data_IF_266721236342
#
_entry.id   IF_266721236342
#
_cell.length_a   1.000
_cell.length_b   1.000
_cell.length_c   1.000
_cell.angle_alpha   90.00
_cell.angle_beta   90.00
_cell.angle_gamma   90.00
#
_symmetry.space_group_name_H-M   'P 1'
#
loop_
_entity.id
_entity.type
_entity.pdbx_description
1 polymer ?
#
# COMPACT_ATOMS: atom_id res chain seq x y z
N UNK A 1 -48.28 -11.43 -29.18
CA UNK A 1 -47.30 -10.73 -28.53
C UNK A 1 -47.11 -10.48 -27.24
N UNK A 2 -45.77 -10.71 -26.92
CA UNK A 2 -45.42 -11.10 -25.25
C UNK A 2 -44.41 -9.71 -25.11
N UNK A 3 -44.73 -8.82 -24.50
CA UNK A 3 -43.86 -7.86 -23.93
C UNK A 3 -42.74 -8.25 -22.64
N UNK A 4 -41.83 -8.89 -23.12
CA UNK A 4 -41.14 -9.18 -21.90
C UNK A 4 -40.52 -7.33 -21.14
N UNK A 5 -40.78 -7.14 -20.01
CA UNK A 5 -40.45 -6.40 -19.19
C UNK A 5 -39.02 -6.56 -18.39
N UNK A 6 -38.05 -5.94 -18.89
CA UNK A 6 -36.69 -6.10 -18.33
C UNK A 6 -36.63 -5.28 -17.39
N UNK A 7 -37.02 -5.94 -15.64
CA UNK A 7 -36.61 -4.87 -14.78
C UNK A 7 -34.99 -4.63 -14.60
N UNK A 8 -34.31 -4.12 -14.93
CA UNK A 8 -33.03 -3.34 -14.42
C UNK A 8 -33.23 -2.52 -12.44
N UNK A 9 -32.60 -4.14 -12.12
CA UNK A 9 -32.49 -3.72 -10.44
C UNK A 9 -30.75 -2.96 -10.67
N UNK A 10 -30.89 -1.59 -10.74
CA UNK A 10 -29.56 -1.20 -10.27
C UNK A 10 -29.27 -0.96 -9.08
N UNK A 11 -28.37 -2.04 -8.20
CA UNK A 11 -28.06 -2.42 -7.13
C UNK A 11 -27.25 -0.71 -6.65
N UNK A 12 -27.72 -0.07 -6.09
CA UNK A 12 -27.32 1.49 -5.77
C UNK A 12 -26.22 0.85 -4.24
N UNK A 13 -24.87 0.15 -4.18
CA UNK A 13 -24.31 0.10 -3.03
C UNK A 13 -23.89 1.36 -2.74
N UNK A 14 -24.97 2.24 -1.78
CA UNK A 14 -24.42 3.11 -1.41
C UNK A 14 -23.28 2.39 0.10
N UNK A 15 -22.27 2.76 -0.45
CA UNK A 15 -21.17 2.06 1.00
C UNK A 15 -20.73 3.44 1.92
N UNK A 16 -21.85 3.88 2.54
CA UNK A 16 -21.73 4.67 3.75
C UNK A 16 -20.19 4.61 4.26
N UNK A 17 -19.06 5.19 3.96
CA UNK A 17 -18.39 5.53 4.62
C UNK A 17 -18.28 6.72 5.72
N UNK A 18 -18.71 5.51 7.02
CA UNK A 18 -18.62 5.81 8.56
C UNK A 18 -17.05 6.31 8.56
N UNK A 19 -16.70 7.50 8.73
CA UNK A 19 -15.16 8.14 9.07
C UNK A 19 -15.81 8.58 10.96
N UNK A 20 -15.19 8.13 11.55
CA UNK A 20 -15.18 8.56 12.99
C UNK A 20 -14.65 9.92 12.98
N UNK A 21 -15.32 10.68 13.53
CA UNK A 21 -14.88 12.17 13.80
C UNK A 21 -13.46 12.06 14.35
N UNK A 22 -12.93 10.39 15.57
CA UNK A 22 -11.62 11.28 16.01
C UNK A 22 -10.91 10.07 14.78
N UNK A 23 -10.57 9.74 14.04
CA UNK A 23 -10.36 9.31 12.67
C UNK A 23 -9.60 10.59 11.96
N UNK A 24 -10.64 11.07 11.28
CA UNK A 24 -10.74 12.62 10.74
C UNK A 24 -9.62 13.21 11.64
N UNK A 25 -9.54 13.52 12.61
CA UNK A 25 -8.76 14.55 13.43
C UNK A 25 -7.53 14.01 13.60
N UNK A 26 -7.21 12.58 13.96
CA UNK A 26 -5.83 12.03 13.34
C UNK A 26 -4.97 12.38 12.19
N UNK A 27 -5.90 12.44 11.07
CA UNK A 27 -5.67 12.37 9.55
C UNK A 27 -5.15 13.67 9.69
N UNK A 28 -6.12 14.78 9.79
CA UNK A 28 -5.45 15.96 9.99
C UNK A 28 -4.22 16.38 10.08
N UNK A 29 -3.55 15.18 11.85
CA UNK A 29 -2.61 15.99 12.32
C UNK A 29 -1.17 15.53 11.61
N UNK A 30 -1.29 14.64 10.94
CA UNK A 30 -0.51 14.30 9.68
C UNK A 30 -0.46 14.56 8.14
N UNK A 31 -1.57 15.10 7.90
CA UNK A 31 -1.64 15.62 6.74
C UNK A 31 -0.27 16.80 5.98
N UNK A 32 -0.07 17.42 7.19
CA UNK A 32 1.03 18.46 6.76
C UNK A 32 2.61 17.75 6.60
N UNK A 33 2.63 16.46 6.29
CA UNK A 33 3.71 15.62 5.79
C UNK A 33 3.49 15.37 4.53
N UNK A 34 2.14 15.36 4.19
CA UNK A 34 1.96 14.94 2.89
C UNK A 34 2.48 16.11 1.73
N UNK A 35 3.02 15.72 0.31
CA UNK A 35 3.06 16.69 -0.27
C UNK A 35 3.58 15.80 -1.46
N UNK A 36 3.55 16.88 -2.54
CA UNK A 36 4.85 16.40 -3.78
C UNK A 36 6.16 16.77 -3.79
N UNK A 37 6.96 15.77 -3.94
CA UNK A 37 8.42 15.71 -3.67
C UNK A 37 9.77 15.91 -4.50
N UNK A 38 10.73 16.27 -4.86
CA UNK A 38 11.68 15.98 -5.83
C UNK A 38 12.18 15.03 -5.63
N UNK A 39 13.70 15.22 -6.31
CA UNK A 39 14.70 13.70 -6.47
C UNK A 39 15.37 13.82 -5.17
N UNK A 40 15.23 15.52 -4.43
CA UNK A 40 15.95 15.80 -3.65
C UNK A 40 15.20 15.12 -1.78
N UNK A 41 13.97 14.99 -2.21
CA UNK A 41 12.38 14.56 -1.28
C UNK A 41 12.26 16.02 -0.45
N UNK A 42 12.31 17.28 -1.60
CA UNK A 42 11.64 18.42 -0.99
C UNK A 42 10.29 18.42 -1.41
N UNK A 43 9.29 19.09 -0.34
CA UNK A 43 8.22 19.25 -0.70
C UNK A 43 8.01 20.40 -1.35
N UNK A 44 7.16 20.55 -2.75
CA UNK A 44 6.99 21.53 -3.96
C UNK A 44 5.34 21.76 -3.68
N UNK A 45 4.80 22.76 -4.40
CA UNK A 45 3.72 23.14 -4.69
C UNK A 45 3.19 22.05 -5.73
N UNK A 46 1.99 21.50 -5.50
CA UNK A 46 1.19 20.93 -6.81
C UNK A 46 0.99 21.98 -8.12
N UNK A 47 1.01 23.47 -7.77
CA UNK A 47 0.89 23.98 -9.13
C UNK A 47 1.74 24.52 -9.77
N UNK A 48 2.66 23.71 -9.30
CA UNK A 48 3.94 23.42 -10.09
C UNK A 48 3.60 22.50 -11.05
N UNK A 49 2.91 21.24 -11.10
CA UNK A 49 2.45 20.18 -11.93
C UNK A 49 1.14 20.86 -13.25
N UNK A 50 1.92 21.21 -14.17
CA UNK A 50 0.66 22.30 -15.35
C UNK A 50 0.31 21.08 -16.31
N UNK A 51 0.77 19.80 -16.07
CA UNK A 51 0.59 18.81 -17.16
C UNK A 51 -0.23 17.40 -16.30
N UNK A 52 -1.30 17.46 -15.88
CA UNK A 52 -1.23 16.53 -14.70
C UNK A 52 -1.57 15.13 -15.52
N UNK A 53 -2.21 15.30 -16.82
CA UNK A 53 -2.72 14.62 -17.71
C UNK A 53 -2.11 13.52 -18.60
N UNK A 54 -0.89 14.09 -18.63
CA UNK A 54 0.09 13.41 -19.25
C UNK A 54 1.44 13.49 -18.18
N UNK A 55 0.98 13.34 -17.02
CA UNK A 55 2.10 13.02 -15.85
C UNK A 55 1.99 11.60 -15.28
N UNK A 56 3.14 10.92 -15.35
CA UNK A 56 2.56 9.75 -14.17
C UNK A 56 2.54 10.03 -12.80
N UNK A 57 1.88 10.15 -11.96
CA UNK A 57 1.58 10.10 -10.36
C UNK A 57 2.15 8.93 -9.93
N UNK A 58 3.49 8.99 -9.01
CA UNK A 58 3.55 7.71 -8.44
C UNK A 58 3.26 8.66 -7.25
N UNK A 59 2.29 7.49 -6.17
CA UNK A 59 1.57 7.73 -4.91
C UNK A 59 2.77 6.72 -4.02
N UNK A 60 3.55 7.26 -3.08
CA UNK A 60 4.69 6.77 -1.75
C UNK A 60 3.52 6.56 -0.75
N UNK A 61 3.10 4.87 -0.51
CA UNK A 61 3.18 4.36 0.99
C UNK A 61 4.24 4.28 1.67
N UNK A 62 3.92 4.45 2.98
CA UNK A 62 5.56 4.12 3.54
C UNK A 62 4.77 2.72 4.59
N UNK A 63 5.55 2.64 5.25
CA UNK A 63 5.88 1.11 6.15
C UNK A 63 4.52 1.37 7.46
N UNK A 64 4.53 0.07 8.20
CA UNK A 64 4.09 0.41 9.53
C UNK A 64 4.73 0.60 10.73
N UNK A 65 4.01 1.39 11.56
CA UNK A 65 4.52 1.30 12.82
C UNK A 65 4.18 0.39 13.39
N UNK A 66 4.54 0.34 14.93
CA UNK A 66 3.43 -0.33 16.12
C UNK A 66 2.06 0.02 15.98
N UNK A 67 1.59 -1.32 15.91
CA UNK A 67 0.38 -1.33 15.65
C UNK A 67 -0.50 -0.65 16.49
N UNK A 68 -0.51 -0.15 17.64
CA UNK A 68 -0.70 0.89 18.52
C UNK A 68 -0.73 1.99 18.16
N UNK A 69 0.52 2.64 18.14
CA UNK A 69 0.56 3.82 17.39
C UNK A 69 0.52 4.25 16.15
N UNK A 70 -0.17 5.46 16.24
CA UNK A 70 -0.32 6.45 14.46
C UNK A 70 1.01 6.32 13.97
N UNK A 71 0.99 6.13 12.63
CA UNK A 71 2.32 6.05 11.59
C UNK A 71 2.65 7.39 11.46
N UNK A 72 3.91 7.49 11.70
CA UNK A 72 4.76 9.01 11.79
C UNK A 72 5.62 8.57 9.91
N UNK A 73 5.23 9.61 9.26
CA UNK A 73 5.85 9.90 8.08
C UNK A 73 7.07 11.03 8.34
N UNK A 74 7.74 11.06 7.42
CA UNK A 74 8.96 11.98 6.89
C UNK A 74 10.28 11.93 7.78
N UNK A 75 10.22 10.54 8.52
CA UNK A 75 10.99 9.82 9.49
C UNK A 75 12.00 8.74 8.52
N UNK A 76 13.23 8.56 8.83
CA UNK A 76 14.14 7.23 8.84
C UNK A 76 13.35 6.44 8.43
N UNK A 77 13.38 5.50 7.26
CA UNK A 77 12.34 4.51 7.18
C UNK A 77 11.29 4.30 6.26
N UNK A 78 10.77 5.34 7.13
CA UNK A 78 9.14 6.07 6.42
C UNK A 78 9.30 7.04 5.37
N UNK A 79 10.41 7.57 5.10
CA UNK A 79 10.58 8.47 4.04
C UNK A 79 10.42 7.81 2.77
N UNK A 80 10.11 8.99 1.40
CA UNK A 80 10.03 8.11 0.38
C UNK A 80 11.53 7.78 -0.11
N UNK A 81 12.07 6.13 -0.09
CA UNK A 81 13.14 6.11 -0.18
C UNK A 81 14.05 7.19 -1.39
N UNK A 82 15.36 6.51 -2.13
CA UNK A 82 15.89 7.05 -2.73
C UNK A 82 15.44 6.44 -4.16
N UNK A 83 15.28 5.72 -4.38
CA UNK A 83 15.19 4.50 -5.89
C UNK A 83 13.67 5.42 -5.87
N UNK A 84 12.34 5.48 -5.22
CA UNK A 84 11.50 6.16 -5.86
C UNK A 84 11.28 7.44 -6.31
N UNK A 85 12.36 8.22 -4.82
CA UNK A 85 12.80 9.77 -5.44
C UNK A 85 13.47 9.73 -6.84
N UNK A 86 14.53 9.14 -7.56
CA UNK A 86 14.87 8.87 -8.43
C UNK A 86 14.62 9.09 -9.69
N UNK A 87 13.35 8.73 -9.72
CA UNK A 87 12.23 8.74 -10.83
C UNK A 87 11.32 9.98 -10.85
N UNK A 88 11.41 10.77 -10.03
CA UNK A 88 10.91 12.33 -10.30
C UNK A 88 11.68 13.09 -11.60
N UNK A 89 10.76 13.57 -12.19
CA UNK A 89 11.15 14.01 -13.71
C UNK A 89 11.32 13.26 -14.35
N UNK A 90 11.66 11.82 -14.43
CA UNK A 90 12.29 10.64 -15.44
C UNK A 90 10.82 10.92 -16.37
N UNK A 91 11.18 10.37 -17.60
CA UNK A 91 10.49 10.83 -18.90
C UNK A 91 9.99 9.09 -19.23
N UNK A 92 8.61 8.59 -19.17
CA UNK A 92 8.42 7.11 -19.54
C UNK A 92 7.40 7.73 -20.64
N UNK A 93 7.91 7.11 -21.61
CA UNK A 93 6.67 7.35 -23.12
C UNK A 93 6.23 8.68 -23.27
N UNK A 94 7.35 9.39 -23.08
CA UNK A 94 6.51 11.03 -22.86
C UNK A 94 5.90 11.44 -21.98
N UNK A 95 5.77 10.55 -20.60
CA UNK A 95 4.54 10.71 -19.55
C UNK A 95 6.05 11.65 -18.60
N UNK A 96 5.60 12.43 -17.73
CA UNK A 96 7.19 13.01 -16.90
C UNK A 96 6.28 12.00 -15.39
N UNK A 97 6.83 11.72 -14.74
CA UNK A 97 7.08 10.95 -13.38
C UNK A 97 7.02 12.19 -12.59
N UNK A 98 5.41 12.15 -11.26
CA UNK A 98 5.54 12.58 -10.39
C UNK A 98 5.24 12.29 -9.05
N UNK A 99 6.20 12.35 -8.06
CA UNK A 99 6.21 11.60 -6.75
C UNK A 99 5.25 12.15 -5.45
N UNK A 100 4.55 11.94 -4.82
CA UNK A 100 3.88 12.23 -3.76
C UNK A 100 3.82 11.02 -2.54
N UNK A 101 4.51 11.66 -1.47
CA UNK A 101 4.49 11.43 -0.59
C UNK A 101 3.30 11.02 0.45
N UNK A 102 2.59 10.09 0.75
CA UNK A 102 1.19 9.86 1.30
C UNK A 102 1.38 9.58 2.68
N UNK A 103 1.20 10.16 3.61
CA UNK A 103 0.94 9.91 5.22
C UNK A 103 -0.35 9.77 5.71
N UNK A 104 -0.11 8.46 6.17
CA UNK A 104 -1.91 7.78 6.61
C UNK A 104 -2.46 8.12 7.54
N UNK A 105 -1.57 8.53 8.89
CA UNK A 105 -1.73 9.08 10.06
C UNK A 105 -2.74 7.66 10.46
N UNK A 106 -2.56 6.63 10.03
CA UNK A 106 -3.44 5.49 10.77
C UNK A 106 -2.81 5.30 11.82
N UNK A 107 -4.11 4.48 12.79
CA UNK A 107 -3.51 4.07 14.08
C UNK A 107 -4.20 2.61 14.04
N UNK A 108 -3.62 1.65 14.75
CA UNK A 108 -3.86 0.72 14.98
C UNK A 108 -4.97 0.69 16.47
N UNK A 109 -5.72 -0.76 16.58
CA UNK A 109 -6.79 -1.42 17.80
C UNK A 109 -5.67 -0.63 18.82
N UNK A 110 -7.10 -0.29 20.20
CA UNK A 110 -6.21 0.16 21.43
C UNK A 110 -6.28 -1.00 21.72
N UNK A 111 -5.09 -1.00 23.26
CA UNK A 111 -5.10 -2.24 23.92
C UNK A 111 -6.21 -3.12 24.21
N UNK A 112 -7.53 -2.16 24.77
CA UNK A 112 -8.80 -3.53 25.06
C UNK A 112 -9.43 -3.63 23.94
N UNK A 113 -9.18 -3.17 22.57
CA UNK A 113 -9.79 -3.68 21.11
C UNK A 113 -8.96 -4.63 20.88
N UNK A 114 -8.03 -4.57 21.10
CA UNK A 114 -6.66 -5.69 20.64
C UNK A 114 -7.43 -7.01 21.35
N UNK A 115 -7.06 -6.76 22.44
CA UNK A 115 -7.40 -8.02 23.75
C UNK A 115 -8.85 -8.24 23.52
N UNK A 116 -9.94 -7.84 23.13
CA UNK A 116 -11.18 -8.28 22.60
C UNK A 116 -11.64 -8.87 21.33
N UNK A 117 -10.73 -8.72 20.28
CA UNK A 117 -10.49 -9.15 19.03
C UNK A 117 -9.51 -10.43 19.27
N UNK A 118 -8.37 -10.81 20.20
CA UNK A 118 -7.88 -11.94 20.46
C UNK A 118 -8.37 -13.12 21.24
N UNK A 119 -9.36 -12.46 22.01
CA UNK A 119 -9.83 -13.34 23.23
C UNK A 119 -10.98 -14.44 22.31
N UNK A 120 -11.85 -13.35 21.34
CA UNK A 120 -12.75 -14.02 20.14
C UNK A 120 -12.03 -14.58 18.78
N UNK A 121 -10.58 -14.49 18.35
CA UNK A 121 -10.25 -15.30 17.78
C UNK A 121 -9.89 -16.45 18.55
N UNK A 122 -9.45 -16.29 19.66
CA UNK A 122 -8.98 -17.88 20.64
C UNK A 122 -9.90 -19.12 20.40
N UNK A 123 -11.39 -18.08 21.22
CA UNK A 123 -12.63 -18.59 21.24
C UNK A 123 -12.83 -19.48 19.75
N UNK A 124 -13.01 -18.76 18.96
CA UNK A 124 -13.57 -19.46 17.64
C UNK A 124 -12.32 -19.36 16.09
N UNK A 125 -11.12 -19.60 16.58
CA UNK A 125 -10.20 -20.27 15.51
C UNK A 125 -9.78 -19.47 14.33
N UNK A 126 -10.71 -18.16 14.16
CA UNK A 126 -10.55 -17.44 13.06
C UNK A 126 -11.16 -15.89 13.37
N UNK A 127 -10.52 -14.72 12.62
CA UNK A 127 -11.32 -13.25 12.75
C UNK A 127 -12.46 -12.90 13.41
N UNK A 128 -12.57 -12.37 14.26
CA UNK A 128 -13.93 -11.96 14.43
C UNK A 128 -14.27 -10.71 13.97
N UNK A 129 -14.88 -10.65 12.32
CA UNK A 129 -15.12 -9.56 11.61
C UNK A 129 -16.48 -8.38 12.09
N UNK A 130 -17.66 -9.47 12.79
CA UNK A 130 -18.57 -9.04 13.44
C UNK A 130 -18.52 -8.25 14.33
N UNK A 131 -17.35 -8.32 15.40
CA UNK A 131 -16.67 -7.25 16.37
C UNK A 131 -17.09 -5.77 16.25
N UNK A 132 -18.18 -5.53 17.24
CA UNK A 132 -18.04 -3.73 16.90
C UNK A 132 -17.44 -3.35 18.56
N UNK A 133 -16.86 -2.32 18.30
CA UNK A 133 -17.24 -1.28 19.44
C UNK A 133 -18.67 -0.51 19.97
N UNK A 134 -18.17 0.41 20.91
CA UNK A 134 -19.40 0.87 21.57
C UNK A 134 -20.40 1.90 20.57
N UNK A 135 -19.58 2.29 20.00
CA UNK A 135 -20.35 3.05 18.60
C UNK A 135 -20.84 2.55 17.77
N UNK A 136 -20.99 1.29 17.48
CA UNK A 136 -21.59 0.23 16.59
C UNK A 136 -20.37 -0.24 15.43
N UNK A 137 -19.92 0.48 15.00
CA UNK A 137 -18.40 0.14 14.23
C UNK A 137 -17.69 -1.05 14.16
N UNK A 138 -17.55 -2.14 13.12
CA UNK A 138 -16.55 -2.62 13.12
C UNK A 138 -15.41 -2.68 13.61
N UNK A 139 -14.87 -3.31 14.31
CA UNK A 139 -13.64 -3.08 15.29
C UNK A 139 -12.50 -3.60 14.10
N UNK A 140 -12.70 -3.98 13.07
CA UNK A 140 -11.94 -4.60 11.85
C UNK A 140 -11.61 -3.71 11.05
N UNK A 141 -12.78 -2.70 11.04
CA UNK A 141 -12.44 -1.21 10.09
C UNK A 141 -11.37 -0.11 11.02
N UNK A 142 -11.19 -0.46 12.19
CA UNK A 142 -10.67 0.47 13.35
C UNK A 142 -8.65 -0.07 12.80
N UNK A 143 -9.28 -1.41 12.44
CA UNK A 143 -7.50 -2.28 12.10
C UNK A 143 -6.36 -1.20 11.24
N UNK A 144 -5.47 -0.72 11.81
CA UNK A 144 -4.60 -0.09 11.52
C UNK A 144 -4.29 0.00 9.53
N UNK A 145 -4.26 -1.67 9.28
CA UNK A 145 -4.18 -1.76 7.58
C UNK A 145 -5.28 -1.26 6.83
N UNK A 146 -6.57 -2.08 7.32
CA UNK A 146 -8.23 -0.92 6.98
C UNK A 146 -8.00 0.64 6.74
N UNK A 147 -7.47 1.17 7.86
CA UNK A 147 -7.60 3.23 8.09
C UNK A 147 -6.28 3.30 6.57
N UNK A 148 -5.12 2.68 6.68
CA UNK A 148 -4.63 2.87 5.47
C UNK A 148 -5.01 2.59 4.08
N UNK A 149 -5.35 1.84 4.04
CA UNK A 149 -6.35 1.10 2.74
C UNK A 149 -7.09 1.89 2.23
N UNK A 150 -8.42 2.70 2.92
CA UNK A 150 -9.57 3.72 2.94
C UNK A 150 -8.54 4.98 2.69
N UNK A 151 -7.51 5.33 3.40
CA UNK A 151 -7.07 6.35 3.44
C UNK A 151 -5.69 6.94 1.94
N UNK A 152 -5.51 5.82 1.55
CA UNK A 152 -5.20 5.71 0.32
C UNK A 152 -5.76 5.41 -0.88
N UNK A 153 -6.83 4.38 -0.66
CA UNK A 153 -7.89 5.15 -2.18
C UNK A 153 -8.32 6.39 -2.00
N UNK A 154 -8.98 6.83 -1.38
CA UNK A 154 -9.70 8.03 -0.66
C UNK A 154 -8.82 9.59 -1.43
N UNK A 155 -7.22 9.06 -1.45
CA UNK A 155 -6.07 10.20 -2.43
C UNK A 155 -5.80 9.65 -3.52
N UNK A 156 -6.06 8.55 -3.96
CA UNK A 156 -6.37 8.36 -5.21
C UNK A 156 -7.62 8.65 -6.19
N UNK A 157 -8.75 8.89 -5.21
CA UNK A 157 -9.95 9.71 -6.05
C UNK A 157 -9.80 11.14 -6.02
N UNK A 158 -9.14 11.41 -4.90
CA UNK A 158 -9.10 13.09 -5.51
C UNK A 158 -7.85 13.39 -6.75
N UNK A 159 -7.16 12.47 -6.51
CA UNK A 159 -5.76 13.06 -7.68
C UNK A 159 -6.55 12.57 -9.03
N UNK A 160 -7.38 11.62 -9.07
CA UNK A 160 -8.36 11.32 -10.52
C UNK A 160 -9.36 12.78 -10.63
N UNK A 161 -10.16 12.90 -9.60
CA UNK A 161 -10.68 14.01 -10.03
C UNK A 161 -9.52 15.78 -10.30
N UNK A 162 -8.45 15.83 -9.41
CA UNK A 162 -7.82 16.67 -9.80
C UNK A 162 -7.37 16.65 -11.79
N UNK A 163 -7.77 15.68 -12.46
CA UNK A 163 -7.26 15.53 -13.48
C UNK A 163 -6.40 14.76 -13.60
N UNK A 164 -5.54 13.69 -12.90
CA UNK A 164 -4.57 13.00 -13.36
C UNK A 164 -5.00 11.63 -13.63
N UNK A 165 -4.24 11.13 -14.77
CA UNK A 165 -5.01 9.82 -15.61
C UNK A 165 -4.31 8.47 -14.95
N UNK A 166 -2.63 8.89 -14.70
CA UNK A 166 -1.97 7.77 -14.84
C UNK A 166 -1.32 7.52 -13.48
N UNK A 167 -2.14 7.06 -13.02
CA UNK A 167 -1.74 6.48 -11.09
C UNK A 167 -1.33 5.33 -11.21
N UNK A 168 0.28 5.28 -10.28
CA UNK A 168 0.65 4.14 -9.88
C UNK A 168 1.00 4.55 -7.97
N UNK A 169 0.84 2.94 -7.56
CA UNK A 169 1.05 3.34 -6.42
C UNK A 169 2.40 2.31 -6.06
N UNK A 170 3.02 2.93 -5.00
CA UNK A 170 4.29 2.48 -4.66
C UNK A 170 4.57 2.72 -3.03
N UNK A 171 4.68 1.33 -2.50
CA UNK A 171 4.54 1.19 -1.33
C UNK A 171 6.11 0.31 -0.82
N UNK A 172 6.44 0.66 0.49
CA UNK A 172 7.09 -0.52 1.56
C UNK A 172 6.42 -1.26 2.67
N UNK A 173 6.52 -2.25 2.47
CA UNK A 173 6.39 -3.47 3.83
C UNK A 173 4.40 -2.89 3.52
N UNK A 174 3.58 -2.45 4.78
CA UNK A 174 2.44 -2.32 4.57
C UNK A 174 2.17 -1.58 4.13
N UNK A 175 2.73 -0.66 3.54
CA UNK A 175 2.00 0.34 2.45
C UNK A 175 2.13 -0.21 0.59
N UNK A 176 3.57 -1.27 0.88
CA UNK A 176 2.88 -1.86 -0.66
C UNK A 176 2.22 -3.07 -0.75
N UNK A 177 1.72 -3.63 0.65
CA UNK A 177 1.36 -4.49 0.62
C UNK A 177 -0.85 -4.16 0.38
N UNK A 178 -1.09 -2.65 1.43
CA UNK A 178 -2.13 -2.22 0.99
C UNK A 178 -2.31 -1.60 -0.69
N UNK A 179 -1.53 -1.22 -1.30
CA UNK A 179 -1.71 -0.86 -2.70
C UNK A 179 -1.79 -2.25 -3.11
N UNK A 180 -1.13 -3.45 -3.41
CA UNK A 180 -1.47 -4.83 -3.91
C UNK A 180 -3.13 -4.97 -3.71
N UNK A 181 -3.69 -5.05 -2.58
CA UNK A 181 -5.03 -4.82 -2.10
C UNK A 181 -5.38 -4.23 -3.07
N UNK A 182 -5.29 -2.34 -2.93
CA UNK A 182 -6.37 -1.74 -3.52
C UNK A 182 -6.43 -1.94 -5.16
N UNK A 183 -5.56 -2.44 -5.91
CA UNK A 183 -5.12 -2.61 -7.21
C UNK A 183 -5.95 -4.23 -7.20
N UNK A 184 -6.01 -4.85 -6.78
CA UNK A 184 -6.51 -6.44 -6.60
C UNK A 184 -8.39 -5.68 -6.54
N UNK A 185 -9.00 -5.06 -5.49
CA UNK A 185 -10.01 -4.74 -5.73
C UNK A 185 -10.71 -3.47 -6.60
N UNK A 186 -9.72 -3.00 -6.75
CA UNK A 186 -10.24 -1.75 -7.74
C UNK A 186 -9.60 -1.77 -9.03
N UNK A 187 -9.19 -2.48 -9.68
CA UNK A 187 -8.57 -2.68 -10.85
C UNK A 187 -8.05 -1.79 -11.70
N UNK A 188 -9.42 -1.00 -11.90
CA UNK A 188 -9.27 0.21 -12.86
C UNK A 188 -8.93 1.64 -12.12
N UNK A 189 -8.79 1.64 -10.96
CA UNK A 189 -8.53 2.60 -10.25
C UNK A 189 -6.88 3.23 -10.82
N UNK A 190 -5.79 2.51 -10.39
CA UNK A 190 -4.85 2.59 -10.99
C UNK A 190 -3.76 1.99 -12.08
N UNK A 191 -2.99 2.01 -12.49
CA UNK A 191 -2.17 1.07 -13.76
C UNK A 191 -1.65 0.81 -13.29
N UNK A 192 -0.94 0.30 -12.06
CA UNK A 192 -0.06 -1.22 -11.79
C UNK A 192 0.55 -0.60 -10.02
N UNK A 193 1.22 -1.05 -9.41
CA UNK A 193 1.97 -0.97 -8.34
C UNK A 193 3.35 -1.43 -8.30
N UNK A 194 4.15 -0.73 -7.71
CA UNK A 194 5.70 -1.19 -7.00
C UNK A 194 5.75 -1.38 -5.23
N UNK A 195 5.75 -2.54 -5.11
CA UNK A 195 5.69 -3.25 -4.19
C UNK A 195 7.35 -3.27 -3.65
N UNK A 196 7.58 -2.43 -2.59
CA UNK A 196 9.20 -3.00 -2.13
C UNK A 196 9.25 -3.37 -0.48
N UNK A 197 9.53 -4.66 -0.92
CA UNK A 197 9.36 -5.60 0.62
C UNK A 197 7.68 -5.44 1.10
N UNK A 198 6.65 -5.84 -0.03
CA UNK A 198 5.07 -5.27 0.44
C UNK A 198 4.59 -6.26 1.60
N UNK A 199 4.23 -6.62 2.65
CA UNK A 199 3.94 -7.25 3.76
C UNK A 199 2.80 -6.44 4.66
N UNK A 200 2.49 -7.27 5.64
CA UNK A 200 1.42 -7.20 6.08
C UNK A 200 1.16 -8.72 7.80
N UNK A 201 0.79 -8.10 8.67
CA UNK A 201 0.13 -9.52 9.52
C UNK A 201 1.46 -10.01 10.46
N UNK A 202 2.77 -9.19 10.61
CA UNK A 202 3.53 -9.21 11.62
C UNK A 202 4.69 -10.41 11.23
N UNK A 203 5.74 -10.87 11.40
CA UNK A 203 6.61 -12.24 11.15
C UNK A 203 6.12 -13.07 10.61
N UNK A 204 7.06 -13.77 9.98
CA UNK A 204 6.51 -15.33 9.34
C UNK A 204 6.55 -16.06 11.03
N UNK A 205 7.60 -15.89 12.04
CA UNK A 205 7.22 -16.29 13.33
C UNK A 205 6.11 -16.00 13.83
N UNK A 206 5.72 -14.31 14.17
CA UNK A 206 4.51 -14.28 14.19
C UNK A 206 3.24 -14.85 13.85
N UNK A 207 3.34 -14.65 12.51
CA UNK A 207 2.02 -15.82 12.05
C UNK A 207 1.79 -17.54 12.60
N UNK A 208 2.94 -17.80 12.31
CA UNK A 208 3.00 -19.12 13.12
C UNK A 208 2.21 -19.20 14.65
N UNK A 209 2.63 -18.22 15.37
CA UNK A 209 2.71 -18.32 16.64
C UNK A 209 0.72 -17.65 17.29
N UNK A 210 0.77 -16.75 16.09
CA UNK A 210 -0.51 -16.19 16.05
C UNK A 210 -1.49 -16.26 14.88
N UNK A 211 -2.14 -17.30 14.53
CA UNK A 211 -2.64 -17.30 12.93
C UNK A 211 -3.70 -16.51 12.75
N UNK A 212 -4.41 -15.51 13.65
CA UNK A 212 -5.50 -15.09 13.06
C UNK A 212 -4.80 -13.21 12.47
N UNK A 213 -3.23 -13.44 12.34
CA UNK A 213 -2.67 -12.55 11.53
C UNK A 213 -2.65 -12.87 10.24
N UNK A 214 -2.18 -14.00 9.85
CA UNK A 214 -2.72 -14.15 8.33
C UNK A 214 -4.25 -13.77 8.06
N UNK A 215 -5.60 -14.13 8.78
CA UNK A 215 -6.48 -13.24 8.59
C UNK A 215 -6.69 -11.64 8.25
N UNK A 216 -5.77 -11.52 9.33
CA UNK A 216 -6.13 -9.78 9.20
C UNK A 216 -4.90 -9.37 7.55
N UNK A 217 -3.65 -10.00 7.27
CA UNK A 217 -3.40 -10.29 6.61
C UNK A 217 -4.07 -9.95 4.94
N UNK A 218 -4.58 -11.34 5.10
CA UNK A 218 -5.39 -11.30 3.78
C UNK A 218 -7.01 -10.92 3.70
N UNK A 219 -7.32 -10.48 4.86
CA UNK A 219 -8.46 -9.83 4.73
C UNK A 219 -8.99 -8.34 3.90
N UNK A 220 -9.85 -8.53 2.87
CA UNK A 220 -10.43 -7.40 2.02
C UNK A 220 -9.51 -7.55 0.86
N UNK A 221 -8.62 -8.73 0.51
CA UNK A 221 -8.26 -9.23 -0.83
C UNK A 221 -9.35 -10.05 -1.51
N UNK A 222 -9.66 -9.48 -2.74
CA UNK A 222 -10.54 -10.15 -3.69
C UNK A 222 -9.84 -11.60 -4.25
N UNK A 223 -10.73 -12.90 -4.36
CA UNK A 223 -10.38 -13.93 -4.95
C UNK A 223 -9.54 -14.12 -6.20
N UNK A 224 -10.19 -13.17 -7.09
CA UNK A 224 -9.42 -12.85 -8.57
C UNK A 224 -8.58 -12.03 -8.67
N UNK A 225 -7.31 -12.46 -8.59
CA UNK A 225 -6.35 -11.04 -8.50
C UNK A 225 -5.77 -10.74 -9.87
N UNK A 226 -6.31 -11.76 -11.40
CA UNK A 226 -6.01 -11.51 -12.31
C UNK A 226 -5.49 -10.17 -13.29
N UNK A 227 -6.26 -9.47 -12.55
CA UNK A 227 -6.28 -8.13 -13.25
C UNK A 227 -4.86 -7.14 -12.54
N UNK A 228 -4.30 -7.86 -11.30
CA UNK A 228 -2.99 -7.27 -10.69
C UNK A 228 -1.53 -6.86 -11.47
N UNK A 229 -1.56 -5.66 -12.26
CA UNK A 229 -0.34 -5.22 -12.72
C UNK A 229 0.90 -4.80 -11.45
N UNK A 230 1.70 -5.47 -11.23
CA UNK A 230 2.67 -5.09 -10.04
C UNK A 230 4.35 -5.56 -10.83
N UNK A 231 5.36 -4.70 -10.06
CA UNK A 231 6.40 -5.10 -9.71
C UNK A 231 6.40 -5.07 -8.51
N UNK A 232 7.10 -6.94 -7.81
CA UNK A 232 7.29 -7.24 -6.50
C UNK A 232 8.85 -6.79 -5.96
N UNK A 233 9.61 -6.12 -5.14
CA UNK A 233 10.73 -6.43 -4.93
C UNK A 233 10.98 -6.76 -3.66
N UNK A 234 11.60 -7.91 -3.33
CA UNK A 234 11.60 -8.75 -1.76
C UNK A 234 13.45 -8.91 -1.61
N UNK A 235 13.67 -9.71 -0.84
CA UNK A 235 14.78 -10.30 -0.47
C UNK A 235 14.19 -11.82 0.25
N UNK A 236 15.24 -13.02 -0.32
CA UNK A 236 15.12 -14.09 0.44
C UNK A 236 15.01 -14.72 2.35
N UNK A 237 15.96 -13.68 2.46
CA UNK A 237 15.98 -13.43 3.76
C UNK A 237 14.96 -12.52 4.98
N UNK A 238 14.07 -12.00 4.35
CA UNK A 238 13.13 -10.93 4.88
C UNK A 238 12.16 -11.90 6.01
N UNK A 239 12.34 -11.42 7.01
CA UNK A 239 11.65 -12.22 7.81
C UNK A 239 10.12 -12.11 8.60
N UNK A 240 9.98 -10.62 7.67
CA UNK A 240 8.56 -10.14 7.54
C UNK A 240 7.66 -11.13 6.24
N UNK A 241 8.31 -11.33 5.29
CA UNK A 241 7.77 -12.20 4.41
C UNK A 241 9.12 -12.63 3.47
N UNK A 242 8.77 -13.82 3.44
CA UNK A 242 9.78 -14.55 2.03
C UNK A 242 9.13 -14.93 0.62
N UNK A 243 9.88 -15.11 0.07
CA UNK A 243 9.62 -15.10 -1.82
C UNK A 243 8.46 -15.74 -1.77
N UNK A 244 8.21 -17.19 -0.82
CA UNK A 244 6.94 -18.02 -0.59
C UNK A 244 5.50 -17.12 -0.18
N UNK A 245 5.86 -16.45 0.35
CA UNK A 245 4.55 -15.14 0.83
C UNK A 245 4.17 -14.40 -0.24
N UNK A 246 4.83 -14.55 -1.25
CA UNK A 246 3.82 -14.18 -2.50
C UNK A 246 3.72 -15.21 -3.22
N UNK A 247 3.39 -16.42 -2.85
CA UNK A 247 2.68 -17.44 -3.99
C UNK A 247 1.84 -17.40 -4.65
N UNK A 248 0.48 -16.69 -3.89
CA UNK A 248 -0.45 -16.17 -4.56
C UNK A 248 -0.27 -15.30 -5.71
N UNK A 249 0.62 -14.24 -5.82
CA UNK A 249 1.15 -13.23 -7.41
C UNK A 249 1.73 -14.50 -8.05
N UNK A 250 2.54 -15.32 -7.71
CA UNK A 250 3.27 -16.07 -8.68
C UNK A 250 2.56 -16.38 -10.07
N UNK A 251 1.72 -16.99 -9.84
CA UNK A 251 0.83 -17.54 -11.10
C UNK A 251 0.35 -15.92 -12.18
N UNK A 252 0.43 -15.00 -11.80
CA UNK A 252 -0.21 -13.65 -12.86
C UNK A 252 1.09 -13.29 -13.11
N UNK A 253 1.20 -13.65 -14.84
CA UNK A 253 1.44 -12.93 -15.80
C UNK A 253 2.02 -11.77 -15.92
N UNK A 254 0.90 -10.87 -15.21
CA UNK A 254 1.38 -9.40 -15.21
C UNK A 254 2.06 -8.74 -13.93
N UNK A 255 2.50 -9.85 -13.13
CA UNK A 255 3.67 -9.39 -11.82
C UNK A 255 4.45 -10.07 -12.14
N UNK A 256 5.82 -8.50 -11.97
CA UNK A 256 7.03 -8.98 -12.03
C UNK A 256 7.85 -9.24 -10.42
N UNK A 257 8.57 -9.95 -10.01
CA UNK A 257 9.60 -10.44 -9.24
C UNK A 257 10.41 -10.13 -9.54
N UNK A 258 11.37 -9.21 -8.49
CA UNK A 258 12.57 -9.04 -8.57
C UNK A 258 13.38 -9.45 -7.25
N UNK A 259 14.17 -10.23 -6.97
CA UNK A 259 14.49 -10.73 -6.04
C UNK A 259 16.48 -10.55 -5.85
N UNK A 260 16.15 -9.48 -5.02
CA UNK A 260 17.69 -8.87 -4.37
C UNK A 260 18.13 -10.05 -3.72
N UNK A 261 18.05 -11.34 -3.53
CA UNK A 261 19.24 -12.01 -2.38
C UNK A 261 20.74 -12.00 -3.46
N UNK A 262 20.62 -12.13 -4.85
CA UNK A 262 22.01 -12.13 -5.13
C UNK A 262 22.76 -10.71 -5.99
N UNK A 263 21.96 -9.48 -5.06
CA UNK A 263 22.01 -8.02 -5.55
C UNK A 263 23.48 -7.63 -5.01
N UNK A 264 23.84 -8.00 -3.75
CA UNK A 264 25.15 -7.95 -2.77
C UNK A 264 24.50 -6.61 -1.75
N UNK A 265 23.93 -6.21 -2.02
CA UNK A 265 22.85 -5.58 -0.83
C UNK A 265 22.66 -6.34 0.26
N UNK A 266 23.68 -5.77 1.69
CA UNK A 266 23.40 -6.28 2.89
C UNK A 266 21.86 -5.64 3.48
N UNK A 267 21.92 -6.00 4.71
CA UNK A 267 20.70 -6.03 6.02
C UNK A 267 20.57 -4.07 5.80
N UNK A 268 19.35 -3.78 6.06
CA UNK A 268 19.47 -2.43 6.07
C UNK A 268 19.66 -1.82 7.28
N UNK A 269 20.19 -1.06 7.92
CA UNK A 269 20.96 -0.09 8.80
C UNK A 269 19.70 0.77 9.11
N UNK A 270 19.52 1.43 10.70
CA UNK A 270 19.54 0.41 11.67
C UNK A 270 18.59 -0.24 12.09
N UNK A 271 17.59 -0.79 11.67
CA UNK A 271 16.68 -2.17 11.38
C UNK A 271 17.84 -3.44 11.82
N UNK A 272 18.60 -3.91 11.25
CA UNK A 272 19.87 -4.91 10.55
C UNK A 272 18.77 -5.92 10.13
N UNK A 273 18.11 -5.68 9.31
CA UNK A 273 17.13 -6.85 8.47
C UNK A 273 17.33 -6.29 7.03
N UNK A 274 16.99 -7.59 6.73
CA UNK A 274 16.29 -7.39 4.92
C UNK A 274 14.94 -6.67 4.69
N UNK A 275 14.43 -6.61 5.61
CA UNK A 275 13.34 -6.19 5.03
C UNK A 275 12.95 -4.25 4.72
N UNK A 276 13.93 -4.12 5.05
CA UNK A 276 14.44 -2.67 4.93
C UNK A 276 15.32 -2.72 3.46
N UNK A 277 15.85 -3.73 3.01
CA UNK A 277 16.66 -3.58 2.38
C UNK A 277 16.66 -2.66 0.68
N UNK A 278 15.57 -2.64 0.40
CA UNK A 278 15.22 -1.68 -0.46
C UNK A 278 14.30 -0.50 -0.29
N UNK A 279 14.80 -0.37 1.15
CA UNK A 279 15.40 1.81 1.72
C UNK A 279 16.33 1.78 1.36
N UNK A 280 17.26 1.36 1.13
CA UNK A 280 19.13 1.76 1.24
C UNK A 280 19.31 2.07 -0.39
N UNK A 281 20.81 2.51 -0.25
CA UNK A 281 21.46 3.37 -1.33
C UNK A 281 21.56 2.52 -2.14
N UNK A 282 22.16 1.22 -1.50
CA UNK A 282 22.62 0.03 -2.31
C UNK A 282 21.28 -0.50 -3.10
N UNK A 283 20.14 -0.95 -2.91
CA UNK A 283 19.23 -1.04 -3.62
C UNK A 283 18.90 -0.16 -5.23
N UNK A 284 19.09 1.51 -4.53
CA UNK A 284 19.22 2.54 -5.44
C UNK A 284 19.83 2.23 -6.34
N UNK A 285 21.12 1.93 -6.30
CA UNK A 285 22.53 1.73 -7.19
C UNK A 285 22.63 0.56 -7.78
N UNK A 286 21.50 -0.67 -7.15
CA UNK A 286 21.42 -1.94 -8.62
C UNK A 286 20.07 -1.65 -9.18
N UNK A 287 19.39 -0.73 -8.95
CA UNK A 287 18.36 -0.48 -9.69
C UNK A 287 18.73 0.71 -10.98
N UNK A 288 19.40 1.59 -10.15
CA UNK A 288 20.08 2.30 -11.54
C UNK A 288 20.84 1.96 -12.36
N UNK A 289 21.43 0.37 -12.12
CA UNK A 289 22.32 -0.55 -13.14
C UNK A 289 21.08 -1.11 -14.10
N UNK A 290 20.01 -1.90 -13.46
CA UNK A 290 18.84 -2.96 -13.52
C UNK A 290 18.03 -2.55 -14.75
N UNK A 291 17.80 -1.08 -14.11
CA UNK A 291 16.72 -0.58 -14.73
C UNK A 291 14.98 -0.71 -14.74
N UNK A 292 14.97 -2.21 -13.49
CA UNK A 292 13.69 -2.80 -13.45
C UNK A 292 12.12 -1.83 -13.26
N UNK A 293 12.48 -0.98 -12.72
CA UNK A 293 11.46 -0.02 -12.19
C UNK A 293 11.15 0.61 -13.93
N UNK A 294 12.18 0.95 -14.32
CA UNK A 294 11.83 2.26 -15.56
C UNK A 294 11.38 1.03 -16.40
N UNK A 295 11.81 -0.37 -16.89
CA UNK A 295 11.33 -1.38 -17.55
C UNK A 295 10.02 -1.67 -17.42
N UNK A 296 9.81 -1.83 -15.70
CA UNK A 296 8.19 -2.03 -15.73
C UNK A 296 7.13 -0.95 -15.93
N UNK A 297 7.47 0.33 -15.66
CA UNK A 297 6.87 1.29 -16.39
C UNK A 297 6.83 1.66 -17.73
N UNK A 298 7.73 1.37 -17.88
CA UNK A 298 7.71 1.39 -19.97
C UNK A 298 6.83 -0.13 -20.17
N UNK A 299 6.79 -1.17 -19.78
CA UNK A 299 5.47 -1.82 -19.99
C UNK A 299 4.01 -1.89 -20.11
N UNK A 300 3.78 -0.63 -18.55
CA UNK A 300 3.00 -0.48 -18.28
C UNK A 300 1.73 0.87 -19.48
N UNK A 301 2.54 1.94 -19.80
CA UNK A 301 2.32 2.60 -20.87
C UNK A 301 2.85 3.04 -22.08
#
# INVERSE_FOLDING_TARGET
>A
MIRIIIFLVVSFFVTNAYSSPKFDKDLKKFSKDNGFIDSKGKIYSKNEIKDKKNSILIIYNHGSDNDQKSDKCAVPGNDVPKVIRDLHDKNIKNLKVKIYRLCTGAKGWSKKEQTKMWKAHEKNGKLAIELKDKDGIPLINKQKQNQRRRVIKDKVDSFIEEGFKNIILAGHSSGGWQSLKIKAEYPMLVKGVIGLNPGAGGTVKNRKDWPWWEDVRYYGFVEDLSQVNAIIIAHDKDHYNSPNDYSLFKSINSVKFVNLTNSGCKKAEPMNNYHGVTLTKCYAEYEKKNKDLIKYLNGIF
#
